data_IF_073147726045
#
_entry.id   IF_073147726045
#
_cell.length_a   1.000
_cell.length_b   1.000
_cell.length_c   1.000
_cell.angle_alpha   90.00
_cell.angle_beta   90.00
_cell.angle_gamma   90.00
#
_symmetry.space_group_name_H-M   'P 1'
#
loop_
_entity.id
_entity.type
_entity.pdbx_description
1 polymer ?
#
# COMPACT_ATOMS: atom_id res chain seq x y z
N UNK A 1 0.57 -26.04 14.94
CA UNK A 1 0.03 -25.28 13.82
C UNK A 1 1.72 -25.55 13.11
N UNK A 2 1.96 -25.68 11.64
CA UNK A 2 3.30 -24.91 11.09
C UNK A 2 3.01 -23.31 11.22
N UNK A 3 3.96 -22.55 11.36
CA UNK A 3 4.22 -21.38 11.31
C UNK A 3 4.88 -21.54 9.74
N UNK A 4 3.75 -21.09 9.13
CA UNK A 4 3.74 -20.36 7.26
C UNK A 4 4.37 -18.93 7.01
N UNK A 5 5.69 -19.03 6.59
CA UNK A 5 5.82 -17.52 6.70
C UNK A 5 5.07 -16.53 5.67
N UNK A 6 4.36 -15.76 6.26
CA UNK A 6 3.69 -14.05 5.83
C UNK A 6 4.22 -13.98 4.98
N UNK A 7 3.50 -14.02 3.75
CA UNK A 7 4.03 -13.86 2.01
C UNK A 7 4.64 -12.23 2.39
N UNK A 8 4.11 -11.46 3.04
CA UNK A 8 4.77 -10.12 3.05
C UNK A 8 4.96 -9.86 4.79
N UNK A 9 6.58 -9.06 4.38
CA UNK A 9 6.73 -8.74 5.76
C UNK A 9 5.65 -7.11 5.67
N UNK A 10 5.48 -7.08 7.44
CA UNK A 10 5.38 -6.18 8.19
C UNK A 10 5.72 -4.84 8.04
N UNK A 11 7.02 -4.33 7.91
CA UNK A 11 7.94 -3.33 6.84
C UNK A 11 7.89 -3.07 5.75
N UNK A 12 7.80 -3.89 5.27
CA UNK A 12 6.92 -3.80 3.93
C UNK A 12 5.66 -2.62 3.65
N UNK A 13 5.13 -3.36 4.11
CA UNK A 13 3.23 -2.68 4.44
C UNK A 13 3.08 -1.41 4.63
N UNK A 14 4.05 -1.31 5.55
CA UNK A 14 3.73 0.00 6.29
C UNK A 14 5.13 1.00 5.25
N UNK A 15 5.75 0.80 5.00
CA UNK A 15 6.64 0.93 3.45
C UNK A 15 4.97 2.14 2.28
N UNK A 16 4.06 0.54 2.28
CA UNK A 16 3.16 1.20 1.09
C UNK A 16 2.20 1.68 1.75
N UNK A 17 1.86 1.43 2.77
CA UNK A 17 0.70 2.52 3.95
C UNK A 17 0.96 3.94 3.58
N UNK A 18 2.35 4.57 3.70
CA UNK A 18 2.99 5.28 4.16
C UNK A 18 3.24 5.99 2.82
N UNK A 19 2.94 5.41 1.20
CA UNK A 19 3.08 6.08 0.02
C UNK A 19 2.03 6.21 -0.40
N UNK A 20 1.18 5.43 0.11
CA UNK A 20 -0.11 5.84 -0.21
C UNK A 20 -1.00 6.87 0.01
N UNK A 21 -0.54 6.91 1.95
CA UNK A 21 -1.10 8.23 2.24
C UNK A 21 -0.60 9.35 1.83
N UNK A 22 0.91 9.35 1.34
CA UNK A 22 1.88 10.87 0.79
C UNK A 22 1.22 10.99 -0.90
N UNK A 23 0.51 9.82 -1.37
CA UNK A 23 -0.31 9.84 -2.21
C UNK A 23 -1.91 10.30 -2.61
N UNK A 24 -2.04 10.63 -1.54
CA UNK A 24 -3.61 11.26 -0.98
C UNK A 24 -4.28 9.54 -1.36
N UNK A 25 -3.77 8.75 -1.66
CA UNK A 25 -4.99 7.38 -1.70
C UNK A 25 -5.40 7.04 0.00
N UNK A 26 -7.06 7.27 0.14
CA UNK A 26 -7.44 7.38 1.53
C UNK A 26 -7.76 5.55 1.44
N UNK A 27 -8.37 5.18 0.24
CA UNK A 27 -9.04 3.82 0.65
C UNK A 27 -7.73 2.63 -0.19
N UNK A 28 -7.01 1.67 0.14
CA UNK A 28 -6.67 0.31 -0.36
C UNK A 28 -6.48 -0.63 0.16
N UNK A 29 -6.44 -1.99 -0.22
CA UNK A 29 -6.18 -3.08 -0.06
C UNK A 29 -4.78 -3.89 -0.90
N UNK A 30 -4.43 -4.43 0.10
CA UNK A 30 -3.23 -5.51 -0.19
C UNK A 30 -4.26 -6.87 -0.49
N UNK A 31 -4.20 -7.59 -1.82
CA UNK A 31 -4.36 -9.05 -1.60
C UNK A 31 -3.22 -9.61 -2.35
N UNK A 32 -3.26 -11.32 -1.63
CA UNK A 32 -2.41 -12.06 -1.42
C UNK A 32 -2.86 -13.30 -2.01
N UNK A 33 -2.80 -13.40 -3.75
CA UNK A 33 -2.79 -14.59 -4.02
C UNK A 33 -2.18 -16.15 -3.26
N UNK A 34 -2.82 -16.86 -4.03
CA UNK A 34 -2.46 -18.51 -3.20
C UNK A 34 -1.18 -18.58 -3.89
N UNK A 35 -0.47 -18.04 -5.23
CA UNK A 35 0.72 -18.24 -5.47
C UNK A 35 2.33 -17.58 -5.12
N UNK A 36 1.35 -17.00 -3.88
CA UNK A 36 2.64 -15.60 -3.62
C UNK A 36 2.80 -14.22 -4.29
N UNK A 37 2.04 -14.32 -5.15
CA UNK A 37 0.96 -13.15 -5.73
C UNK A 37 0.92 -11.79 -4.88
N UNK A 38 1.43 -10.65 -4.24
CA UNK A 38 1.40 -9.35 -3.97
C UNK A 38 0.69 -8.30 -5.08
N UNK A 39 -0.44 -7.96 -4.69
CA UNK A 39 -1.36 -7.08 -5.28
C UNK A 39 -2.06 -5.62 -4.59
N UNK A 40 -1.42 -5.07 -4.96
CA UNK A 40 -1.70 -3.44 -4.37
C UNK A 40 -2.64 -2.97 -5.16
N UNK A 41 -4.30 -2.84 -4.68
CA UNK A 41 -5.57 -2.32 -5.17
C UNK A 41 -5.39 -0.95 -4.87
N UNK A 42 -5.61 0.38 -5.17
CA UNK A 42 -5.89 1.62 -4.97
C UNK A 42 -7.32 1.74 -4.93
N UNK A 43 -8.06 2.38 -3.86
CA UNK A 43 -9.14 2.84 -4.53
C UNK A 43 -9.01 4.11 -5.15
N UNK A 44 -10.13 4.90 -4.96
CA UNK A 44 -9.90 6.78 -5.22
C UNK A 44 -9.42 7.31 -4.53
N UNK A 45 -8.39 7.55 -5.24
CA UNK A 45 -7.33 9.08 -4.85
C UNK A 45 -8.16 10.67 -4.48
N UNK A 46 -8.04 10.62 -3.33
CA UNK A 46 -8.63 12.02 -3.52
C UNK A 46 -7.35 13.02 -3.74
N UNK A 47 -7.44 13.18 -5.10
CA UNK A 47 -6.19 14.14 -5.42
C UNK A 47 -6.23 15.35 -5.22
N UNK A 48 -6.12 16.03 -4.27
CA UNK A 48 -6.19 16.92 -3.55
C UNK A 48 -4.58 17.63 -3.18
N UNK A 49 -3.61 17.35 -4.11
CA UNK A 49 -2.45 17.58 -4.29
C UNK A 49 -2.56 19.33 -4.67
N UNK A 50 -2.16 19.85 -3.22
CA UNK A 50 -1.80 21.45 -2.97
C UNK A 50 -0.76 21.46 -3.73
N UNK A 51 -0.10 22.37 -4.94
CA UNK A 51 0.90 22.70 -5.41
C UNK A 51 1.91 22.70 -4.54
N UNK A 52 3.12 22.00 -4.80
CA UNK A 52 4.06 21.54 -4.14
C UNK A 52 4.97 23.23 -5.37
N UNK A 53 5.22 24.24 -3.97
CA UNK A 53 5.77 25.34 -4.21
C UNK A 53 7.42 24.47 -4.22
N UNK A 54 7.85 24.48 -5.00
CA UNK A 54 9.77 24.32 -5.01
C UNK A 54 10.03 26.00 -5.19
N UNK A 55 10.36 26.84 -4.22
CA UNK A 55 11.30 27.76 -4.20
C UNK A 55 12.64 27.55 -3.42
#
# INVERSE_FOLDING_TARGET
MPARPALIKQADLTRIAKAMRLAGVTDWRADIGPSGTVSIIAGKSSNNHRKCDWD
#
